data_IF_756541612196
#
_entry.id   IF_756541612196
#
_cell.length_a   1.000
_cell.length_b   1.000
_cell.length_c   1.000
_cell.angle_alpha   90.00
_cell.angle_beta   90.00
_cell.angle_gamma   90.00
#
_symmetry.space_group_name_H-M   'P 1'
#
loop_
_entity.id
_entity.type
_entity.pdbx_description
1 polymer ?
#
# COMPACT_ATOMS: atom_id res chain seq x y z
N UNK A 1 10.97 -23.59 -7.41
CA UNK A 1 10.02 -23.31 -6.24
C UNK A 1 10.31 -21.83 -5.72
N UNK A 2 9.98 -21.05 -6.07
CA UNK A 2 9.58 -19.20 -4.81
C UNK A 2 9.54 -19.74 -3.52
N UNK A 3 10.26 -19.66 -2.57
CA UNK A 3 10.19 -19.44 -1.02
C UNK A 3 9.35 -17.89 -0.81
N UNK A 4 8.73 -17.93 0.00
CA UNK A 4 7.66 -17.24 0.48
C UNK A 4 8.69 -16.83 1.82
N UNK A 5 9.00 -15.29 1.56
CA UNK A 5 9.04 -14.56 2.85
C UNK A 5 9.01 -14.72 4.21
N UNK A 6 7.68 -14.80 4.21
CA UNK A 6 6.27 -14.77 5.45
C UNK A 6 6.56 -16.21 6.01
N UNK A 7 6.37 -16.04 7.29
CA UNK A 7 6.23 -17.67 8.18
C UNK A 7 4.43 -17.91 8.67
N UNK A 8 4.12 -16.64 8.46
CA UNK A 8 2.41 -16.68 8.37
C UNK A 8 1.31 -15.89 7.77
N UNK A 9 0.77 -16.55 7.32
CA UNK A 9 -0.57 -15.78 6.06
C UNK A 9 -1.37 -15.49 7.16
N UNK A 10 -1.47 -13.94 6.86
CA UNK A 10 -2.32 -13.53 8.00
C UNK A 10 -3.44 -13.15 7.12
N UNK A 11 -3.46 -13.10 5.85
CA UNK A 11 -4.97 -12.76 5.27
C UNK A 11 -4.41 -12.76 3.49
N UNK A 12 -5.15 -13.42 2.27
CA UNK A 12 -4.84 -13.05 1.21
C UNK A 12 -6.37 -12.63 0.63
N UNK A 13 -5.94 -12.28 -0.78
CA UNK A 13 -7.20 -11.73 -1.59
C UNK A 13 -6.91 -11.94 -2.53
N UNK A 14 -7.60 -11.75 -4.04
CA UNK A 14 -7.38 -11.80 -5.22
C UNK A 14 -7.38 -10.56 -5.77
N UNK A 15 -6.46 -9.99 -6.33
CA UNK A 15 -5.97 -8.59 -7.33
C UNK A 15 -5.33 -8.70 -8.00
N UNK A 16 -5.16 -7.60 -9.05
CA UNK A 16 -4.62 -7.17 -10.28
C UNK A 16 -3.69 -6.39 -9.98
N UNK A 17 -2.35 -6.79 -10.69
CA UNK A 17 -1.15 -5.69 -10.58
C UNK A 17 -0.63 -4.82 -11.86
N UNK A 18 -0.82 -3.69 -12.07
CA UNK A 18 -0.54 -2.97 -13.36
C UNK A 18 0.71 -2.88 -13.35
N UNK A 19 1.22 -3.56 -14.01
CA UNK A 19 3.07 -3.65 -14.67
C UNK A 19 3.13 -3.49 -16.63
N UNK A 20 2.99 -2.40 -16.80
CA UNK A 20 2.55 -2.92 -18.12
C UNK A 20 1.25 -3.52 -18.60
N UNK A 21 1.12 -4.52 -19.21
CA UNK A 21 0.05 -5.49 -19.04
C UNK A 21 -0.51 -6.03 -17.40
N UNK A 22 -2.25 -5.87 -17.39
CA UNK A 22 -2.91 -6.11 -16.06
C UNK A 22 -1.96 -7.24 -16.13
N UNK A 23 -1.98 -8.36 -14.46
CA UNK A 23 -1.34 -9.26 -14.32
C UNK A 23 -2.45 -9.74 -13.55
N UNK A 24 -3.24 -10.99 -13.01
CA UNK A 24 -3.96 -11.40 -12.23
C UNK A 24 -3.59 -12.27 -11.07
N UNK A 25 -4.18 -12.46 -10.55
CA UNK A 25 -2.85 -13.42 -9.11
C UNK A 25 -3.68 -13.09 -7.62
N UNK A 26 -3.23 -13.28 -6.69
CA UNK A 26 -3.22 -13.04 -4.97
C UNK A 26 -2.11 -12.42 -4.27
N UNK A 27 -2.84 -11.11 -3.60
CA UNK A 27 -2.31 -10.87 -2.53
C UNK A 27 -1.90 -11.87 -1.29
N UNK A 28 -1.09 -12.09 -0.19
CA UNK A 28 -0.93 -12.50 0.49
C UNK A 28 -0.23 -11.79 1.56
N UNK A 29 -0.36 -10.60 2.74
CA UNK A 29 -0.03 -10.11 3.95
C UNK A 29 0.34 -11.23 4.96
N UNK A 30 1.21 -10.88 5.40
CA UNK A 30 2.03 -11.57 6.37
C UNK A 30 2.94 -11.17 7.47
N UNK A 31 3.31 -11.90 8.25
CA UNK A 31 4.15 -11.16 9.31
C UNK A 31 5.40 -10.29 8.61
N UNK A 32 5.91 -10.43 7.68
CA UNK A 32 7.16 -9.73 7.27
C UNK A 32 6.98 -8.92 6.22
N UNK A 33 5.86 -9.51 5.40
CA UNK A 33 5.47 -8.36 4.30
C UNK A 33 4.36 -8.79 3.21
N UNK A 34 4.10 -7.79 2.48
CA UNK A 34 2.82 -8.38 1.38
C UNK A 34 3.67 -9.11 -0.07
N UNK A 35 3.11 -9.96 -0.38
CA UNK A 35 3.17 -10.94 -1.70
C UNK A 35 2.60 -10.78 -2.44
N UNK A 36 2.98 -10.91 -4.04
CA UNK A 36 1.56 -10.95 -4.70
C UNK A 36 2.36 -11.92 -5.66
N UNK A 37 1.33 -13.42 -5.91
CA UNK A 37 1.29 -14.47 -6.48
C UNK A 37 0.57 -14.06 -8.31
N UNK A 38 1.04 -14.71 -8.84
CA UNK A 38 0.49 -14.43 -10.49
C UNK A 38 -0.06 -15.85 -10.90
N UNK A 39 -1.60 -15.39 -11.12
CA UNK A 39 -1.70 -16.95 -11.37
C UNK A 39 -1.64 -17.56 -12.94
N UNK A 40 -0.41 -17.00 -13.72
CA UNK A 40 -0.38 -17.16 -15.09
C UNK A 40 1.03 -17.93 -14.96
N UNK A 41 1.76 -17.05 -14.52
CA UNK A 41 3.46 -16.81 -14.90
C UNK A 41 4.27 -16.75 -13.49
N UNK A 42 4.76 -17.68 -12.38
CA UNK A 42 5.35 -17.68 -11.54
C UNK A 42 6.57 -16.85 -11.29
N UNK A 43 7.63 -16.57 -12.47
CA UNK A 43 8.47 -15.32 -13.03
C UNK A 43 8.01 -13.89 -12.29
N UNK A 44 6.32 -13.69 -12.38
CA UNK A 44 5.44 -12.19 -11.89
C UNK A 44 5.69 -12.55 -10.34
N UNK A 45 5.75 -13.67 -9.78
CA UNK A 45 5.21 -13.31 -8.12
C UNK A 45 6.42 -12.10 -7.69
N UNK A 46 5.98 -11.41 -6.78
CA UNK A 46 6.45 -10.39 -6.40
C UNK A 46 6.74 -10.34 -4.25
N UNK A 47 7.69 -9.81 -4.05
CA UNK A 47 7.67 -9.71 -2.98
C UNK A 47 7.82 -8.33 -2.29
N UNK A 48 7.21 -7.60 -1.19
CA UNK A 48 7.56 -6.31 -0.45
C UNK A 48 7.32 -6.69 0.71
N UNK A 49 8.89 -6.67 1.19
CA UNK A 49 8.71 -7.06 2.69
C UNK A 49 8.31 -5.15 3.30
N UNK A 50 8.04 -4.91 4.66
CA UNK A 50 7.48 -4.47 5.56
C UNK A 50 8.09 -2.92 5.25
N UNK A 51 9.27 -3.27 5.41
CA UNK A 51 10.48 -1.92 5.57
C UNK A 51 10.43 -1.62 4.32
N UNK A 52 10.17 -2.36 3.11
CA UNK A 52 10.63 -1.75 2.04
C UNK A 52 9.39 -0.58 1.11
N UNK A 53 8.44 -0.48 1.69
CA UNK A 53 7.09 0.45 1.70
C UNK A 53 7.35 1.48 1.89
N UNK A 54 7.56 2.40 1.52
CA UNK A 54 7.08 4.04 2.21
C UNK A 54 5.86 4.34 2.70
N UNK A 55 5.27 4.00 1.34
CA UNK A 55 3.76 4.38 1.65
C UNK A 55 3.18 3.82 0.87
N UNK A 56 1.75 3.64 1.23
CA UNK A 56 0.56 3.13 0.48
C UNK A 56 -0.81 4.07 -0.22
N UNK A 57 -0.69 4.41 -1.21
CA UNK A 57 -1.82 5.11 -1.35
C UNK A 57 -3.34 4.57 -1.69
N UNK A 58 -4.25 4.78 -0.97
CA UNK A 58 -5.95 4.44 -1.07
C UNK A 58 -6.52 5.47 -2.19
N UNK A 59 -7.24 4.79 -3.32
CA UNK A 59 -7.88 5.39 -4.31
C UNK A 59 -9.16 5.66 -3.28
N UNK A 60 -10.22 7.08 -2.78
CA UNK A 60 -11.28 7.19 -2.39
C UNK A 60 -12.69 7.43 -3.73
N UNK A 61 -13.83 6.62 -3.10
CA UNK A 61 -14.87 7.43 -4.36
C UNK A 61 -16.12 8.10 -3.76
N UNK A 62 -16.38 8.35 -4.13
CA UNK A 62 -17.72 9.03 -3.50
C UNK A 62 -17.40 10.14 -2.43
N UNK A 63 -16.48 11.37 -2.79
CA UNK A 63 -16.33 12.42 -2.18
C UNK A 63 -15.80 12.63 -0.70
N UNK A 64 -14.50 11.12 -1.18
CA UNK A 64 -13.81 10.65 0.00
C UNK A 64 -14.44 9.69 1.12
N UNK A 65 -15.52 9.54 0.86
CA UNK A 65 -16.53 8.96 1.96
C UNK A 65 -15.87 6.49 1.35
N UNK A 66 -15.96 6.39 0.28
CA UNK A 66 -15.67 4.99 -0.12
C UNK A 66 -14.30 4.77 -0.76
N UNK A 67 -13.54 3.31 0.38
CA UNK A 67 -12.02 2.77 -0.04
C UNK A 67 -12.92 2.23 -1.82
N UNK A 68 -12.02 2.64 -3.13
CA UNK A 68 -12.30 2.14 -4.37
C UNK A 68 -11.13 0.51 -4.34
N UNK A 69 -11.34 0.40 -5.13
CA UNK A 69 -10.95 -1.21 -5.48
C UNK A 69 -9.03 -0.93 -5.95
N UNK A 70 -8.65 0.14 -5.94
CA UNK A 70 -7.61 0.45 -6.49
C UNK A 70 -6.60 0.92 -5.39
N UNK A 71 -5.50 1.04 -5.55
CA UNK A 71 -4.39 1.60 -4.56
C UNK A 71 -3.17 1.60 -5.10
N UNK A 72 -2.19 2.32 -4.32
CA UNK A 72 -0.94 1.91 -5.20
C UNK A 72 0.18 1.71 -3.97
N UNK A 73 0.98 0.93 -4.01
CA UNK A 73 2.52 0.87 -3.17
C UNK A 73 3.49 1.40 -3.64
N UNK A 74 4.00 2.42 -2.83
CA UNK A 74 5.25 3.22 -3.23
C UNK A 74 6.44 2.43 -2.04
N UNK A 75 7.18 2.37 -2.66
CA UNK A 75 8.49 1.45 -2.34
C UNK A 75 9.23 2.95 -2.03
N UNK A 76 10.63 2.61 -1.22
CA UNK A 76 11.55 3.78 -0.79
C UNK A 76 12.45 4.03 -1.76
N UNK A 77 12.78 3.01 -2.82
CA UNK A 77 13.15 3.74 -4.10
C UNK A 77 12.07 4.46 -5.30
N UNK A 78 10.93 4.76 -4.57
CA UNK A 78 9.92 5.69 -4.92
C UNK A 78 9.36 5.15 -6.59
N UNK A 79 9.09 3.87 -6.65
CA UNK A 79 8.97 3.09 -7.32
C UNK A 79 7.39 2.86 -7.23
N UNK A 80 6.43 2.96 -7.82
CA UNK A 80 4.81 3.25 -7.71
C UNK A 80 4.56 2.26 -8.38
N UNK A 81 3.84 1.28 -7.62
CA UNK A 81 2.92 0.21 -8.22
C UNK A 81 1.34 0.06 -7.95
N UNK A 82 0.66 -0.09 -8.59
CA UNK A 82 -0.58 0.23 -9.11
C UNK A 82 -1.29 -1.17 -8.84
N UNK A 83 -1.63 -1.55 -8.00
CA UNK A 83 -2.75 -2.70 -7.43
C UNK A 83 -4.32 -2.70 -7.33
N UNK A 84 -5.11 -3.37 -8.01
CA UNK A 84 -6.71 -3.30 -7.40
C UNK A 84 -6.85 -5.02 -7.24
N UNK A 85 -7.79 -4.58 -6.13
CA UNK A 85 -8.49 -5.76 -5.26
C UNK A 85 -9.88 -5.19 -4.94
N UNK A 86 -11.03 -6.20 -4.85
CA UNK A 86 -12.62 -6.27 -4.52
C UNK A 86 -11.94 -5.63 -3.09
N UNK A 87 -11.37 -6.58 -2.11
CA UNK A 87 -11.02 -6.51 -0.77
C UNK A 87 -10.41 -5.25 0.10
N UNK A 88 -9.71 -4.65 -1.62
CA UNK A 88 -8.61 -2.72 -0.78
C UNK A 88 -8.58 -2.76 0.88
N UNK A 89 -9.87 -2.56 0.94
CA UNK A 89 -9.90 -1.62 2.60
C UNK A 89 -9.85 -2.62 3.07
N UNK A 90 -9.62 -3.80 3.10
CA UNK A 90 -9.08 -4.40 4.32
C UNK A 90 -7.45 -4.73 4.13
N UNK A 91 -7.23 -4.87 2.99
CA UNK A 91 -5.70 -4.66 2.86
C UNK A 91 -5.23 -3.50 3.28
N UNK A 92 -5.69 -2.48 2.83
CA UNK A 92 -5.18 -1.34 3.63
C UNK A 92 -5.02 -0.99 4.82
N UNK A 93 -6.03 -1.96 5.82
CA UNK A 93 -6.08 -2.07 7.13
C UNK A 93 -4.98 -2.70 7.35
N UNK A 94 -4.71 -3.88 6.92
CA UNK A 94 -3.73 -4.40 7.14
C UNK A 94 -2.16 -3.71 6.97
N UNK A 95 -2.11 -2.90 5.96
CA UNK A 95 -1.12 -2.32 5.59
C UNK A 95 -0.69 -1.45 6.66
N UNK A 96 -1.76 -0.85 7.60
CA UNK A 96 -1.52 0.63 8.20
C UNK A 96 -0.88 -0.07 9.12
N UNK A 97 -1.52 -1.56 9.81
CA UNK A 97 -1.43 -2.42 11.30
C UNK A 97 0.23 -2.26 11.16
N UNK A 98 0.94 -2.17 9.58
CA UNK A 98 2.50 -2.52 9.64
C UNK A 98 3.39 -1.36 9.39
N UNK A 99 2.88 -0.64 8.58
CA UNK A 99 3.90 0.32 8.04
C UNK A 99 3.29 2.00 9.22
N UNK A 100 2.19 2.10 9.79
CA UNK A 100 1.86 2.78 10.41
C UNK A 100 0.74 3.82 9.45
N UNK A 101 0.09 4.60 10.03
CA UNK A 101 -1.51 5.41 10.09
C UNK A 101 -0.58 6.51 8.90
N UNK A 102 0.45 6.85 9.52
CA UNK A 102 0.59 8.28 8.68
C UNK A 102 1.35 7.79 7.38
N UNK A 103 1.52 6.51 6.85
CA UNK A 103 2.18 6.33 5.99
C UNK A 103 0.74 4.99 5.15
N UNK A 104 -0.45 5.13 5.20
CA UNK A 104 -1.25 5.20 4.41
C UNK A 104 -2.32 6.62 4.10
N UNK A 105 -2.13 6.95 3.20
CA UNK A 105 -2.58 8.36 2.31
C UNK A 105 -3.79 8.10 1.78
N UNK A 106 -4.44 8.87 1.16
CA UNK A 106 -5.63 9.00 0.25
C UNK A 106 -4.63 9.31 -0.74
N UNK A 107 -4.77 9.01 -2.21
CA UNK A 107 -4.65 8.84 -3.27
C UNK A 107 -4.95 10.63 -3.32
N UNK A 108 -4.49 11.53 -3.59
CA UNK A 108 -3.98 12.85 -4.37
C UNK A 108 -5.11 12.32 -5.40
N UNK A 109 -6.61 13.70 -5.37
CA UNK A 109 -6.68 15.19 -5.39
C UNK A 109 -5.77 15.34 -4.32
N UNK A 110 -4.79 16.18 -4.89
CA UNK A 110 -3.85 17.00 -3.93
C UNK A 110 -4.50 17.76 -2.91
N UNK A 111 -3.95 17.78 -1.15
CA UNK A 111 -3.61 18.85 -0.33
C UNK A 111 -3.59 17.99 0.84
N UNK A 112 -2.70 17.68 1.23
CA UNK A 112 -2.03 17.16 2.35
C UNK A 112 -0.83 16.90 3.28
N UNK A 113 -0.03 16.73 2.21
CA UNK A 113 1.35 15.95 3.24
C UNK A 113 2.63 17.40 2.99
N UNK A 114 1.91 18.54 3.64
CA UNK A 114 2.38 19.70 3.60
C UNK A 114 2.39 20.49 5.09
N UNK A 115 1.29 20.03 5.89
CA UNK A 115 0.36 20.16 7.21
C UNK A 115 1.41 20.05 8.38
N UNK A 116 2.96 18.87 8.24
CA UNK A 116 3.40 18.57 9.58
C UNK A 116 4.70 19.41 9.67
N UNK A 117 4.74 20.44 8.93
CA UNK A 117 6.08 21.17 8.77
C UNK A 117 5.82 22.46 9.57
N UNK A 118 4.16 23.19 9.41
CA UNK A 118 3.90 24.41 9.51
C UNK A 118 3.68 24.33 11.65
N UNK A 119 3.58 23.31 12.18
CA UNK A 119 3.11 23.13 13.77
C UNK A 119 4.65 23.14 14.57
N UNK A 120 5.28 23.78 13.86
CA UNK A 120 7.09 24.02 14.91
C UNK A 120 7.35 25.59 14.73
N UNK A 121 6.77 26.54 13.73
CA UNK A 121 7.32 27.90 14.30
C UNK A 121 6.27 29.20 14.45
N UNK A 122 5.55 28.24 15.87
CA UNK A 122 4.50 29.08 16.38
C UNK A 122 4.52 28.93 17.71
N UNK A 123 5.97 28.59 18.32
CA UNK A 123 6.45 29.09 19.82
C UNK A 123 8.10 29.53 20.06
N UNK A 124 8.41 30.57 19.99
CA UNK A 124 8.61 31.25 20.80
C UNK A 124 8.12 32.38 20.97
N UNK A 125 7.68 32.50 22.70
CA UNK A 125 6.89 33.51 23.05
C UNK A 125 7.66 34.76 23.25
N UNK A 126 7.66 36.02 22.72
CA UNK A 126 7.90 37.21 23.95
C UNK A 126 7.48 36.93 25.13
N UNK A 127 8.48 37.18 25.87
CA UNK A 127 8.37 38.23 27.25
C UNK A 127 9.93 38.18 27.54
#
# INVERSE_FOLDING_TARGET
MVKSINTRADFTAEAIVYLGLPKYGKIMLGDKGMEFFSDRNVADNMTFPWPSIRLVEGRVTHHGQKIGKNFYLVLNNKHRIRFSSGQAGHILKIIRENIGNENVVKSATFFGTLSHAFKKLGKKKKV
#
